data_IF_951142349441
#
_entry.id   IF_951142349441
#
_cell.length_a   1.000
_cell.length_b   1.000
_cell.length_c   1.000
_cell.angle_alpha   90.00
_cell.angle_beta   90.00
_cell.angle_gamma   90.00
#
_symmetry.space_group_name_H-M   'P 1'
#
loop_
_entity.id
_entity.type
_entity.pdbx_description
1 polymer ?
#
# COMPACT_ATOMS: atom_id res chain seq x y z
N UNK A 1 4.23 8.75 -39.12
CA UNK A 1 4.22 8.23 -37.70
C UNK A 1 2.82 7.96 -37.34
N UNK A 2 2.24 7.05 -37.64
CA UNK A 2 0.65 7.26 -38.47
C UNK A 2 0.02 6.97 -37.20
N UNK A 3 -1.05 7.85 -36.56
CA UNK A 3 -2.25 7.69 -35.86
C UNK A 3 -2.54 6.18 -35.81
N UNK A 4 -2.70 5.78 -37.02
CA UNK A 4 -3.02 4.26 -36.97
C UNK A 4 -2.42 3.56 -36.15
N UNK A 5 -0.61 3.57 -36.22
CA UNK A 5 -0.24 2.76 -35.59
C UNK A 5 -0.50 2.80 -34.28
N UNK A 6 -0.30 4.23 -33.89
CA UNK A 6 -0.53 4.56 -32.34
C UNK A 6 -1.61 3.91 -31.51
N UNK A 7 -2.92 3.69 -32.58
CA UNK A 7 -3.91 3.09 -32.18
C UNK A 7 -3.98 1.83 -31.86
N UNK A 8 -3.36 0.94 -33.08
CA UNK A 8 -3.06 -0.39 -33.46
C UNK A 8 -2.23 -0.67 -31.89
N UNK A 9 -1.54 -0.20 -31.77
CA UNK A 9 -0.13 -0.39 -30.42
C UNK A 9 -0.72 -0.18 -29.41
N UNK A 10 -2.05 0.84 -29.19
CA UNK A 10 -3.22 0.73 -27.87
C UNK A 10 -3.83 0.03 -27.62
N UNK A 11 -4.11 -0.76 -28.70
CA UNK A 11 -5.13 -2.01 -28.45
C UNK A 11 -4.58 -2.71 -28.53
N UNK A 12 -3.04 -3.31 -28.60
CA UNK A 12 -2.69 -4.44 -28.39
C UNK A 12 -1.95 -4.31 -27.28
N UNK A 13 -1.46 -3.35 -26.69
CA UNK A 13 -1.08 -3.09 -25.60
C UNK A 13 -2.16 -3.45 -24.33
N UNK A 14 -3.70 -2.76 -24.25
CA UNK A 14 -4.84 -3.01 -23.92
C UNK A 14 -5.36 -4.84 -24.00
N UNK A 15 -4.54 -5.35 -24.63
CA UNK A 15 -5.01 -6.70 -24.78
C UNK A 15 -4.42 -7.45 -24.08
N UNK A 16 -2.97 -7.32 -24.00
CA UNK A 16 -1.63 -7.86 -23.20
C UNK A 16 -1.80 -7.27 -22.26
N UNK A 17 -2.31 -6.07 -21.33
CA UNK A 17 -2.77 -5.93 -20.23
C UNK A 17 -4.30 -6.72 -19.36
N UNK A 18 -5.02 -6.93 -20.53
CA UNK A 18 -5.92 -7.54 -20.20
C UNK A 18 -5.98 -9.39 -19.74
N UNK A 19 -5.11 -9.55 -20.60
CA UNK A 19 -4.17 -11.10 -20.67
C UNK A 19 -3.89 -11.37 -19.83
N UNK A 20 -2.89 -10.26 -19.15
CA UNK A 20 -2.26 -10.04 -17.84
C UNK A 20 -3.31 -10.31 -16.53
N UNK A 21 -3.88 -9.13 -16.37
CA UNK A 21 -4.99 -8.93 -15.64
C UNK A 21 -6.16 -10.43 -15.17
N UNK A 22 -6.35 -11.17 -16.75
CA UNK A 22 -7.08 -12.59 -16.54
C UNK A 22 -5.88 -13.48 -15.96
N UNK A 23 -5.21 -13.80 -16.03
CA UNK A 23 -4.20 -14.47 -15.57
C UNK A 23 -3.98 -14.57 -14.10
N UNK A 24 -3.91 -13.13 -13.69
CA UNK A 24 -3.37 -12.84 -12.38
C UNK A 24 -5.04 -12.94 -11.64
N UNK A 25 -5.92 -12.50 -12.18
CA UNK A 25 -7.41 -12.72 -11.46
C UNK A 25 -7.31 -14.19 -11.01
N UNK A 26 -7.22 -15.05 -12.37
CA UNK A 26 -7.45 -16.77 -12.55
C UNK A 26 -6.38 -16.91 -10.96
N UNK A 27 -4.81 -16.85 -11.23
CA UNK A 27 -3.96 -17.34 -10.36
C UNK A 27 -4.60 -16.86 -9.14
N UNK A 28 -5.04 -15.45 -8.68
CA UNK A 28 -5.67 -15.27 -7.51
C UNK A 28 -6.58 -15.50 -7.04
N UNK A 29 -7.16 -15.99 -7.96
CA UNK A 29 -9.00 -17.00 -7.49
C UNK A 29 -8.87 -18.29 -7.15
N UNK A 30 -7.58 -19.22 -7.94
CA UNK A 30 -7.35 -20.27 -7.90
C UNK A 30 -6.12 -20.23 -6.25
N UNK A 31 -5.92 -19.72 -6.42
CA UNK A 31 -4.68 -19.45 -4.64
C UNK A 31 -5.91 -19.53 -3.60
N UNK A 32 -7.14 -18.49 -4.27
CA UNK A 32 -8.41 -17.86 -2.76
C UNK A 32 -8.76 -19.29 -2.79
N UNK A 33 -9.12 -19.85 -3.93
CA UNK A 33 -10.04 -21.31 -3.71
C UNK A 33 -8.86 -22.77 -3.07
N UNK A 34 -7.59 -22.58 -3.49
CA UNK A 34 -6.82 -23.69 -3.05
C UNK A 34 -6.83 -23.38 -1.14
N UNK A 35 -6.78 -21.97 -1.07
CA UNK A 35 -6.68 -21.75 0.56
C UNK A 35 -8.25 -22.34 1.02
N UNK A 36 -8.98 -21.33 0.63
CA UNK A 36 -10.59 -21.87 0.93
C UNK A 36 -10.76 -23.73 1.27
N UNK A 37 -10.11 -24.39 0.43
CA UNK A 37 -10.02 -26.20 0.41
C UNK A 37 -9.56 -26.86 0.99
N UNK A 38 -7.89 -25.87 1.99
CA UNK A 38 -7.07 -26.58 2.34
C UNK A 38 -7.58 -26.91 3.67
N UNK A 39 -8.62 -26.17 4.74
CA UNK A 39 -8.98 -26.86 6.03
C UNK A 39 -10.13 -28.20 5.67
N UNK A 40 -10.06 -28.21 4.80
CA UNK A 40 -10.83 -30.00 4.12
C UNK A 40 -10.12 -31.09 4.34
N UNK A 41 -8.63 -30.76 3.77
CA UNK A 41 -7.66 -31.63 3.83
C UNK A 41 -6.83 -32.08 5.22
N UNK A 42 -6.35 -30.13 6.24
CA UNK A 42 -5.92 -30.47 7.18
C UNK A 42 -6.51 -29.93 8.62
N UNK A 43 -6.99 -30.34 8.77
CA UNK A 43 -7.79 -30.26 10.09
C UNK A 43 -7.66 -29.77 11.55
N UNK A 44 -5.89 -29.76 11.33
CA UNK A 44 -5.28 -29.54 12.73
C UNK A 44 -4.21 -28.54 12.45
N UNK A 45 -4.44 -27.67 10.81
CA UNK A 45 -3.78 -26.45 11.45
C UNK A 45 -5.09 -25.44 11.10
N UNK A 46 -4.88 -24.00 11.97
CA UNK A 46 -5.43 -22.54 11.80
C UNK A 46 -5.11 -21.95 11.13
N UNK A 47 -6.32 -22.22 9.56
CA UNK A 47 -6.23 -21.49 8.57
C UNK A 47 -7.30 -20.43 8.66
N UNK A 48 -7.89 -19.74 10.11
CA UNK A 48 -8.42 -19.01 9.84
C UNK A 48 -8.16 -17.62 9.76
N UNK A 49 -6.94 -16.94 9.93
CA UNK A 49 -6.10 -16.26 10.23
C UNK A 49 -5.64 -15.47 8.73
N UNK A 50 -5.94 -16.70 8.15
CA UNK A 50 -5.25 -16.89 6.06
C UNK A 50 -6.59 -16.16 6.14
N UNK A 51 -7.83 -16.72 5.80
CA UNK A 51 -9.25 -16.68 5.42
C UNK A 51 -9.07 -15.38 5.78
N UNK A 52 -9.35 -14.91 7.25
CA UNK A 52 -9.73 -13.62 7.39
C UNK A 52 -8.61 -12.52 6.69
N UNK A 53 -7.59 -12.75 6.21
CA UNK A 53 -6.65 -11.99 5.61
C UNK A 53 -6.78 -11.52 4.18
N UNK A 54 -7.43 -12.86 3.35
CA UNK A 54 -8.09 -13.29 1.87
C UNK A 54 -9.29 -12.67 2.07
N UNK A 55 -10.00 -12.29 3.14
CA UNK A 55 -11.48 -11.68 2.89
C UNK A 55 -11.10 -9.95 3.01
N UNK A 56 -10.31 -9.55 3.65
CA UNK A 56 -10.04 -7.93 3.65
C UNK A 56 -9.36 -7.36 2.70
N UNK A 57 -8.54 -8.17 2.18
CA UNK A 57 -8.23 -8.75 0.72
C UNK A 57 -8.91 -8.44 -0.25
N UNK A 58 -9.92 -9.36 -0.58
CA UNK A 58 -10.77 -8.95 -2.08
C UNK A 58 -11.97 -7.95 -1.49
N UNK A 59 -12.07 -7.92 -0.34
CA UNK A 59 -12.67 -6.72 0.37
C UNK A 59 -12.53 -5.31 -0.24
N UNK A 60 -10.85 -5.34 -0.23
CA UNK A 60 -10.72 -3.83 -0.26
C UNK A 60 -9.92 -3.68 -1.49
N UNK A 61 -8.77 -4.81 -1.92
CA UNK A 61 -8.05 -4.33 -3.08
C UNK A 61 -8.38 -4.59 -4.50
N UNK A 62 -9.44 -5.62 -4.64
CA UNK A 62 -10.13 -6.16 -5.67
C UNK A 62 -10.70 -4.55 -6.38
N UNK A 63 -11.10 -3.84 -5.51
CA UNK A 63 -11.90 -2.72 -5.85
C UNK A 63 -11.08 -1.63 -6.43
N UNK A 64 -9.64 -1.53 -5.48
CA UNK A 64 -8.90 -0.80 -6.00
C UNK A 64 -7.94 -0.79 -7.27
N UNK A 65 -8.03 -2.62 -7.50
CA UNK A 65 -7.03 -2.40 -8.79
C UNK A 65 -8.36 -2.38 -9.93
N UNK A 66 -9.48 -2.83 -9.74
CA UNK A 66 -10.12 -2.68 -10.59
C UNK A 66 -10.42 -1.13 -11.32
N UNK A 67 -10.20 0.05 -10.35
CA UNK A 67 -10.12 1.16 -10.64
C UNK A 67 -9.17 2.03 -11.12
N UNK A 68 -7.77 1.36 -10.58
CA UNK A 68 -6.40 1.84 -11.46
C UNK A 68 -6.21 1.41 -12.23
N UNK A 69 -6.58 0.22 -12.76
CA UNK A 69 -5.85 -0.62 -14.18
C UNK A 69 -6.60 -0.22 -15.57
N UNK A 70 -7.99 0.27 -15.25
CA UNK A 70 -8.72 0.59 -16.27
C UNK A 70 -8.87 2.00 -17.13
N UNK A 71 -7.65 2.17 -18.30
CA UNK A 71 -7.48 3.03 -18.72
C UNK A 71 -6.93 4.40 -18.93
N UNK A 72 -6.10 4.95 -17.78
CA UNK A 72 -5.97 6.68 -18.14
C UNK A 72 -4.76 6.83 -16.55
N UNK A 73 -3.65 7.62 -17.28
CA UNK A 73 -2.34 7.44 -16.50
C UNK A 73 -3.12 8.10 -14.77
N UNK A 74 -4.02 9.18 -15.51
CA UNK A 74 -4.87 10.15 -14.22
C UNK A 74 -5.58 9.34 -13.64
N UNK A 75 -6.49 8.59 -13.93
CA UNK A 75 -7.07 7.92 -13.04
C UNK A 75 -6.86 7.03 -12.01
N UNK A 76 -5.55 6.00 -12.51
CA UNK A 76 -4.48 5.91 -11.94
C UNK A 76 -3.84 6.59 -10.23
N UNK A 77 -3.54 7.69 -10.97
CA UNK A 77 -3.26 8.86 -10.21
C UNK A 77 -4.14 9.44 -8.89
N UNK A 78 -5.38 9.18 -9.42
CA UNK A 78 -6.71 9.90 -8.38
C UNK A 78 -6.43 8.81 -7.51
N UNK A 79 -6.82 7.37 -8.31
CA UNK A 79 -7.11 6.53 -7.00
C UNK A 79 -6.38 6.11 -5.97
N UNK A 80 -4.63 6.03 -6.58
CA UNK A 80 -3.86 5.83 -5.43
C UNK A 80 -3.64 7.18 -4.67
N UNK A 81 -3.94 8.63 -5.29
CA UNK A 81 -4.27 9.46 -4.15
C UNK A 81 -5.30 9.35 -3.26
N UNK A 82 -6.51 8.43 -3.35
CA UNK A 82 -7.40 7.93 -2.43
C UNK A 82 -6.62 7.10 -1.68
N UNK A 83 -6.60 5.85 -2.17
CA UNK A 83 -5.50 5.48 -1.52
C UNK A 83 -4.69 5.95 -0.15
N UNK A 84 -4.00 6.48 -0.67
CA UNK A 84 -2.92 7.31 0.56
C UNK A 84 -3.52 8.29 1.48
N UNK A 85 -5.05 8.63 1.13
CA UNK A 85 -5.96 9.39 1.85
C UNK A 85 -5.82 8.35 2.92
N UNK A 86 -6.51 7.23 2.45
CA UNK A 86 -7.41 6.02 3.65
C UNK A 86 -6.66 5.49 4.02
N UNK A 87 -5.41 5.68 3.76
CA UNK A 87 -4.17 4.79 4.49
C UNK A 87 -3.53 5.70 5.69
N UNK A 88 -3.55 7.51 5.46
CA UNK A 88 -3.18 8.11 6.32
C UNK A 88 -3.80 8.08 7.52
N UNK A 89 -5.72 7.79 6.99
CA UNK A 89 -6.74 8.22 7.94
C UNK A 89 -6.61 6.86 8.75
N UNK A 90 -6.61 5.98 8.30
CA UNK A 90 -6.39 4.49 9.78
C UNK A 90 -5.23 4.61 10.02
N UNK A 91 -3.92 5.36 9.80
CA UNK A 91 -2.79 5.37 10.70
C UNK A 91 -2.99 6.22 11.50
N UNK A 92 -3.58 7.13 11.30
CA UNK A 92 -3.79 8.37 12.95
C UNK A 92 -5.26 7.93 13.44
N UNK A 93 -5.58 6.93 12.77
CA UNK A 93 -6.84 6.65 14.02
C UNK A 93 -6.42 5.65 15.09
N UNK A 94 -5.10 4.92 14.55
CA UNK A 94 -4.65 4.17 15.42
C UNK A 94 -4.08 4.81 16.00
N UNK A 95 -3.15 6.06 15.90
CA UNK A 95 -2.47 6.63 16.87
C UNK A 95 -3.55 7.03 18.21
N UNK A 96 -3.05 7.26 19.79
CA UNK A 96 -3.26 8.05 20.28
C UNK A 96 -3.28 9.31 20.17
N UNK A 97 -4.09 9.94 19.55
CA UNK A 97 -4.28 11.29 18.87
C UNK A 97 -4.45 12.34 20.47
N UNK A 98 -4.08 13.69 20.49
CA UNK A 98 -4.05 14.17 21.29
C UNK A 98 -4.44 15.53 20.60
N UNK A 99 -6.41 16.44 21.31
CA UNK A 99 -6.14 17.36 20.63
C UNK A 99 -5.71 18.74 20.07
N UNK A 100 -4.03 18.87 20.36
CA UNK A 100 -2.99 19.56 19.96
C UNK A 100 -2.55 19.25 18.68
N UNK A 101 -2.63 17.65 18.60
CA UNK A 101 -1.88 17.25 17.21
C UNK A 101 -2.68 17.40 16.31
N UNK A 102 -4.13 17.80 16.29
CA UNK A 102 -5.21 17.51 15.44
C UNK A 102 -4.51 19.13 13.94
N UNK A 103 -3.80 20.02 14.50
CA UNK A 103 -3.17 21.21 13.31
C UNK A 103 -2.37 20.27 12.78
N UNK A 104 -1.30 19.61 12.52
CA UNK A 104 -0.22 18.59 12.44
C UNK A 104 -1.04 17.72 11.15
N UNK A 105 -1.66 17.29 11.43
CA UNK A 105 -2.53 16.23 10.92
C UNK A 105 -3.50 16.65 9.59
N UNK A 106 -3.71 17.94 9.95
CA UNK A 106 -4.33 18.72 8.87
C UNK A 106 -3.36 19.19 7.91
N UNK A 107 -2.32 19.53 8.35
CA UNK A 107 -1.32 20.06 7.39
C UNK A 107 -0.84 18.28 6.35
N UNK A 108 -0.42 17.74 7.12
CA UNK A 108 -0.35 15.62 6.83
C UNK A 108 -1.18 15.90 5.95
N UNK A 109 -2.82 15.88 5.70
CA UNK A 109 -3.40 15.65 4.55
C UNK A 109 -3.35 16.24 3.72
N UNK A 110 -3.36 18.16 3.97
CA UNK A 110 -2.99 19.20 2.37
C UNK A 110 -1.69 18.72 1.67
N UNK A 111 -0.65 18.23 2.25
CA UNK A 111 0.51 17.21 1.37
C UNK A 111 0.35 16.50 0.49
N UNK A 112 -0.57 15.89 0.70
CA UNK A 112 -1.54 14.45 -0.09
C UNK A 112 -1.79 15.16 -1.72
N UNK A 113 -2.42 15.58 -1.68
CA UNK A 113 -2.71 16.89 -3.13
C UNK A 113 -1.97 17.30 -3.52
N UNK A 114 -0.76 17.95 -3.00
CA UNK A 114 0.20 18.75 -3.39
C UNK A 114 1.19 17.51 -3.92
N UNK A 115 1.70 16.77 -3.46
CA UNK A 115 2.39 15.41 -3.64
C UNK A 115 1.84 14.62 -5.20
N UNK A 116 0.46 14.59 -4.90
CA UNK A 116 0.27 13.81 -6.29
C UNK A 116 0.22 15.18 -7.75
N UNK A 117 0.28 16.71 -7.02
CA UNK A 117 0.09 17.59 -8.52
C UNK A 117 1.64 17.82 -8.97
N UNK A 118 2.65 17.31 -8.31
CA UNK A 118 4.15 17.04 -8.43
C UNK A 118 3.80 16.14 -9.30
N UNK A 119 3.34 14.80 -9.61
CA UNK A 119 3.38 13.50 -10.35
C UNK A 119 2.62 14.19 -11.44
N UNK A 120 1.46 15.03 -11.53
CA UNK A 120 1.05 15.41 -12.50
C UNK A 120 1.44 15.95 -13.61
N UNK A 121 2.12 16.68 -12.96
CA UNK A 121 3.39 17.72 -13.76
C UNK A 121 4.48 16.80 -14.64
N UNK A 122 4.79 15.97 -13.78
CA UNK A 122 5.95 15.46 -13.69
C UNK A 122 7.32 15.41 -13.43
N UNK A 123 6.92 16.33 -12.05
CA UNK A 123 8.38 16.57 -11.68
C UNK A 123 9.09 15.86 -10.79
N UNK A 124 9.82 15.06 -11.13
CA UNK A 124 10.41 13.90 -10.37
C UNK A 124 11.71 14.53 -9.51
N UNK A 125 11.49 15.98 -9.83
CA UNK A 125 12.84 15.94 -8.26
C UNK A 125 12.06 16.43 -7.53
N UNK A 126 10.88 17.22 -7.55
CA UNK A 126 10.14 18.04 -6.75
C UNK A 126 9.58 16.69 -6.07
N UNK A 127 8.77 15.73 -6.60
CA UNK A 127 8.40 14.61 -5.98
C UNK A 127 9.53 14.04 -5.10
N UNK A 128 10.21 13.86 -5.44
CA UNK A 128 11.77 13.09 -4.57
C UNK A 128 11.89 13.56 -2.86
N UNK A 129 11.98 15.03 -3.00
CA UNK A 129 12.47 16.04 -2.07
C UNK A 129 11.40 16.65 -1.53
N UNK A 130 10.23 16.86 -1.97
CA UNK A 130 9.20 17.19 -1.28
C UNK A 130 9.07 16.41 0.15
N UNK A 131 8.62 15.67 -0.29
CA UNK A 131 8.07 15.06 1.90
C UNK A 131 9.51 15.01 2.36
N UNK A 132 10.50 14.08 2.21
CA UNK A 132 11.78 14.31 2.94
C UNK A 132 12.59 14.96 3.23
N UNK A 133 12.50 16.40 2.75
CA UNK A 133 13.50 17.70 2.91
C UNK A 133 11.95 18.45 3.10
N UNK A 134 11.20 19.18 2.75
CA UNK A 134 10.94 20.15 2.49
C UNK A 134 9.18 20.09 3.79
N UNK A 135 8.90 18.72 3.68
CA UNK A 135 7.70 18.61 4.45
C UNK A 135 8.22 18.35 5.91
N UNK A 136 9.64 17.62 5.85
CA UNK A 136 9.69 17.27 7.64
C UNK A 136 10.45 17.88 7.79
N UNK A 137 10.69 19.07 7.25
CA UNK A 137 11.14 20.75 7.73
C UNK A 137 9.89 21.48 8.33
N UNK A 138 9.24 21.57 7.42
CA UNK A 138 8.11 22.77 7.85
C UNK A 138 7.32 21.77 8.46
N UNK A 139 6.93 20.86 8.69
CA UNK A 139 5.89 19.98 9.48
C UNK A 139 5.87 20.37 11.80
N UNK A 140 6.84 19.86 11.76
CA UNK A 140 6.95 20.89 13.13
C UNK A 140 6.68 22.47 13.11
N UNK A 141 6.37 23.23 12.35
CA UNK A 141 5.99 24.61 12.61
C UNK A 141 4.75 25.06 13.37
N UNK A 142 3.38 24.14 12.54
CA UNK A 142 2.81 24.37 12.64
C UNK A 142 2.36 23.94 14.60
N UNK A 143 2.86 23.12 15.05
CA UNK A 143 3.03 22.69 16.39
C UNK A 143 3.34 23.85 17.12
N UNK A 144 4.59 24.51 16.93
CA UNK A 144 5.03 25.30 17.93
C UNK A 144 4.19 26.06 18.64
N UNK A 145 3.40 26.96 17.02
CA UNK A 145 2.64 28.50 17.70
C UNK A 145 1.69 28.21 18.48
N UNK A 146 1.34 26.86 19.06
CA UNK A 146 0.00 26.25 19.98
C UNK A 146 0.53 26.14 21.43
N UNK A 147 1.72 26.63 21.77
CA UNK A 147 2.69 26.56 23.07
C UNK A 147 2.60 25.02 23.88
N UNK A 148 1.54 24.28 23.29
CA UNK A 148 2.09 22.57 23.65
C UNK A 148 3.11 21.93 23.40
N UNK A 149 4.04 21.78 24.54
CA UNK A 149 5.57 21.17 24.10
C UNK A 149 5.41 19.83 24.55
N UNK A 150 4.26 19.27 25.32
CA UNK A 150 4.00 17.90 25.55
C UNK A 150 4.10 16.77 24.70
N UNK A 151 4.23 16.27 24.40
CA UNK A 151 4.87 15.04 23.24
C UNK A 151 4.80 15.07 21.80
N UNK A 152 5.59 16.49 21.89
CA UNK A 152 6.33 17.37 20.48
C UNK A 152 6.83 16.56 19.94
N UNK A 153 7.75 15.97 20.34
CA UNK A 153 8.52 14.83 19.76
C UNK A 153 7.88 13.50 18.89
N UNK A 154 7.16 12.83 19.76
CA UNK A 154 6.71 12.08 19.83
C UNK A 154 5.27 12.22 18.68
N UNK A 155 4.45 13.14 18.78
CA UNK A 155 3.25 13.60 17.38
C UNK A 155 4.00 13.88 16.11
N UNK A 156 5.49 14.86 15.77
CA UNK A 156 5.82 14.93 14.97
C UNK A 156 6.71 14.10 14.38
N UNK A 157 7.42 12.99 15.53
CA UNK A 157 8.30 11.82 14.41
C UNK A 157 7.57 10.88 14.11
N UNK A 158 6.34 10.69 14.62
CA UNK A 158 5.06 9.66 14.07
C UNK A 158 4.22 9.88 12.94
N UNK A 159 3.79 11.37 12.85
CA UNK A 159 3.74 11.89 11.76
C UNK A 159 4.74 12.17 10.55
N UNK A 160 5.44 12.94 10.36
CA UNK A 160 6.92 12.28 9.70
C UNK A 160 7.28 10.88 8.94
N UNK A 161 7.59 10.17 9.97
CA UNK A 161 7.89 8.77 9.56
C UNK A 161 6.86 7.80 9.58
N UNK A 162 6.03 7.73 10.04
CA UNK A 162 4.66 6.36 9.90
C UNK A 162 4.07 7.12 9.00
N UNK A 163 3.27 8.31 8.98
CA UNK A 163 1.93 9.26 8.09
C UNK A 163 2.80 9.20 7.10
N UNK A 164 3.50 10.36 6.77
CA UNK A 164 3.87 11.11 5.67
C UNK A 164 5.10 10.18 4.62
N UNK A 165 5.95 9.58 5.33
CA UNK A 165 6.99 8.59 4.33
C UNK A 165 6.93 7.52 4.25
N UNK A 166 5.92 7.02 5.12
CA UNK A 166 5.18 5.36 4.44
C UNK A 166 4.06 5.26 3.69
N UNK A 167 3.09 6.29 4.52
CA UNK A 167 1.64 6.03 4.12
C UNK A 167 2.02 7.42 2.53
N UNK A 168 2.14 7.68 2.51
CA UNK A 168 2.16 8.91 1.29
C UNK A 168 3.31 9.06 0.39
N UNK A 169 4.66 8.70 0.72
CA UNK A 169 5.94 9.23 -0.10
C UNK A 169 5.75 7.87 -0.28
N UNK A 170 5.81 6.54 0.23
CA UNK A 170 6.69 5.03 -0.05
C UNK A 170 4.56 4.79 -1.34
N UNK A 171 3.69 4.89 -0.47
CA UNK A 171 2.56 4.86 -1.57
C UNK A 171 2.53 5.62 -3.00
N UNK A 172 3.09 6.72 -2.92
CA UNK A 172 2.73 7.44 -4.33
C UNK A 172 3.68 7.02 -5.61
N UNK A 173 4.94 6.57 -5.03
CA UNK A 173 5.86 5.77 -6.11
C UNK A 173 5.24 5.25 -7.27
N UNK A 174 4.04 4.30 -6.60
CA UNK A 174 3.01 3.76 -7.59
C UNK A 174 2.22 4.22 -8.91
N UNK A 175 2.27 5.56 -8.08
CA UNK A 175 1.28 6.48 -9.03
C UNK A 175 2.81 7.28 -10.26
N UNK A 176 3.29 7.11 -9.76
CA UNK A 176 4.82 7.85 -10.75
C UNK A 176 4.95 7.20 -12.04
N UNK A 177 5.11 5.86 -11.73
CA UNK A 177 5.26 4.77 -12.76
C UNK A 177 4.67 5.00 -13.98
N UNK A 178 3.11 4.88 -14.07
CA UNK A 178 2.28 5.43 -15.25
C UNK A 178 2.76 6.62 -15.63
N UNK A 179 3.08 7.69 -14.99
CA UNK A 179 3.57 8.65 -15.57
C UNK A 179 4.87 8.77 -16.37
N UNK A 180 5.84 8.30 -15.48
CA UNK A 180 7.29 8.40 -16.03
C UNK A 180 7.33 7.41 -17.20
N UNK A 181 6.87 6.22 -17.54
CA UNK A 181 6.74 5.37 -18.51
C UNK A 181 5.48 5.06 -18.88
N UNK A 182 4.10 5.41 -19.62
CA UNK A 182 3.33 5.16 -20.22
C UNK A 182 2.99 3.96 -20.94
N UNK A 183 4.33 3.67 -21.28
CA UNK A 183 4.27 2.25 -22.19
C UNK A 183 4.13 1.38 -20.96
N UNK A 184 5.24 1.13 -20.60
CA UNK A 184 5.28 0.10 -19.82
C UNK A 184 5.24 0.12 -18.00
N UNK A 185 4.74 1.49 -17.48
CA UNK A 185 4.99 1.99 -15.80
C UNK A 185 3.57 0.87 -15.30
N UNK A 186 2.38 1.03 -16.01
CA UNK A 186 1.02 0.50 -15.36
C UNK A 186 1.55 -1.06 -15.07
N UNK A 187 2.12 -1.78 -16.01
CA UNK A 187 2.36 -2.70 -15.88
C UNK A 187 3.78 -3.66 -14.34
N UNK A 188 4.39 -2.53 -14.52
CA UNK A 188 5.42 -2.47 -13.51
C UNK A 188 4.63 -2.45 -12.24
N UNK A 189 3.93 -1.67 -12.11
CA UNK A 189 3.06 -1.37 -11.05
C UNK A 189 2.15 -2.88 -10.84
N UNK A 190 1.37 -3.65 -11.54
CA UNK A 190 0.84 -4.80 -11.45
C UNK A 190 1.56 -5.93 -11.26
N UNK A 191 3.25 -5.74 -11.95
CA UNK A 191 4.02 -6.84 -11.50
C UNK A 191 4.29 -6.87 -9.68
N UNK A 192 4.78 -5.34 -9.20
CA UNK A 192 5.05 -5.20 -8.05
C UNK A 192 3.90 -5.13 -6.97
N UNK A 193 2.49 -5.39 -7.39
CA UNK A 193 1.18 -5.67 -6.36
C UNK A 193 1.26 -7.18 -6.46
N UNK A 194 1.47 -7.96 -7.67
CA UNK A 194 1.61 -9.05 -7.54
C UNK A 194 2.53 -10.01 -6.88
N UNK A 195 3.88 -9.34 -6.51
CA UNK A 195 5.15 -9.91 -6.21
C UNK A 195 4.82 -10.13 -4.88
N UNK A 196 3.95 -9.00 -4.23
CA UNK A 196 3.62 -8.92 -2.78
C UNK A 196 2.73 -9.24 -2.52
N UNK A 197 1.97 -9.62 -2.95
CA UNK A 197 1.20 -10.94 -2.80
C UNK A 197 1.29 -11.77 -2.87
N UNK A 198 2.18 -12.64 -3.53
CA UNK A 198 2.60 -13.72 -3.82
C UNK A 198 3.71 -14.07 -2.71
N UNK A 199 4.74 -13.04 -2.09
CA UNK A 199 5.57 -13.33 -1.22
C UNK A 199 4.83 -13.16 -0.08
N UNK A 200 3.85 -12.53 0.23
CA UNK A 200 2.87 -12.60 1.53
C UNK A 200 2.21 -13.92 1.46
N UNK A 201 1.71 -14.64 0.38
CA UNK A 201 1.17 -16.03 0.68
C UNK A 201 2.24 -17.03 1.10
N UNK A 202 3.54 -16.50 0.28
CA UNK A 202 4.68 -17.70 0.34
C UNK A 202 5.60 -17.89 1.80
N UNK A 203 5.50 -16.58 2.05
CA UNK A 203 5.65 -16.54 3.64
C UNK A 203 5.17 -16.86 4.61
N UNK A 204 3.62 -16.95 4.79
CA UNK A 204 2.52 -17.59 5.22
C UNK A 204 2.81 -18.91 5.07
N UNK A 205 2.76 -19.41 4.25
CA UNK A 205 3.23 -21.01 4.16
C UNK A 205 3.96 -21.73 4.82
N UNK A 206 5.28 -20.82 4.17
CA UNK A 206 6.78 -21.44 4.55
C UNK A 206 6.69 -21.33 6.68
N UNK A 207 5.79 -20.36 6.96
CA UNK A 207 5.64 -20.16 8.16
C UNK A 207 4.93 -20.73 9.13
N UNK A 208 3.86 -21.63 8.07
CA UNK A 208 2.90 -22.65 8.49
C UNK A 208 3.91 -24.24 8.64
N UNK A 209 4.56 -24.50 7.47
CA UNK A 209 5.44 -26.12 7.74
C UNK A 209 6.40 -25.67 8.20
N UNK A 210 7.80 -25.07 8.15
CA UNK A 210 8.92 -24.68 8.57
C UNK A 210 9.27 -23.58 9.72
N UNK A 211 7.84 -23.23 9.98
CA UNK A 211 8.48 -21.96 10.76
C UNK A 211 8.24 -22.38 11.87
N UNK A 212 9.60 -22.54 13.10
CA UNK A 212 9.93 -22.95 14.26
C UNK A 212 10.04 -22.06 15.07
N UNK A 213 10.82 -20.56 15.01
CA UNK A 213 11.37 -19.69 15.44
C UNK A 213 10.76 -18.33 15.12
N UNK A 214 9.87 -17.68 15.89
CA UNK A 214 9.74 -16.48 16.04
C UNK A 214 10.77 -15.04 16.16
N UNK A 215 10.88 -14.42 14.73
CA UNK A 215 12.04 -13.63 14.72
C UNK A 215 11.94 -12.22 15.58
N UNK A 216 10.30 -11.98 15.53
CA UNK A 216 9.77 -10.86 16.39
C UNK A 216 8.83 -11.00 17.50
N UNK A 217 8.99 -12.08 18.30
CA UNK A 217 7.87 -12.36 19.21
C UNK A 217 6.76 -11.70 19.85
N UNK A 218 7.07 -10.13 20.36
CA UNK A 218 6.17 -9.33 20.94
C UNK A 218 5.50 -9.03 19.72
N UNK A 219 5.72 -8.91 18.38
CA UNK A 219 5.54 -7.97 17.26
C UNK A 219 4.31 -8.77 16.45
N UNK A 220 4.47 -10.19 16.43
CA UNK A 220 3.98 -11.31 15.84
C UNK A 220 2.63 -12.14 16.34
N UNK A 221 1.74 -12.03 16.14
CA UNK A 221 0.93 -13.38 16.73
C UNK A 221 0.80 -14.73 16.69
N UNK A 222 1.14 -15.35 17.58
CA UNK A 222 1.34 -16.80 17.07
C UNK A 222 0.46 -17.86 16.17
N UNK A 223 0.98 -17.96 15.16
CA UNK A 223 0.51 -18.94 13.72
C UNK A 223 -0.28 -20.22 14.48
N UNK A 224 0.13 -20.94 15.88
CA UNK A 224 -0.31 -21.83 16.38
C UNK A 224 -0.55 -21.89 17.80
N UNK A 225 -2.05 -22.45 17.45
CA UNK A 225 -2.58 -22.17 19.36
C UNK A 225 -1.49 -23.10 20.50
N UNK A 226 -1.33 -22.42 21.60
CA UNK A 226 -0.60 -23.22 22.63
C UNK A 226 1.22 -23.16 22.18
N UNK A 227 1.78 -22.17 21.33
CA UNK A 227 3.74 -21.96 21.70
C UNK A 227 3.29 -20.45 22.92
N UNK A 228 2.66 -20.14 23.25
CA UNK A 228 3.15 -19.34 24.00
C UNK A 228 3.73 -19.74 25.48
N UNK A 229 3.60 -20.86 25.68
CA UNK A 229 4.16 -21.20 27.16
C UNK A 229 5.46 -21.81 26.93
N UNK A 230 6.34 -22.08 25.76
CA UNK A 230 7.81 -22.06 25.62
C UNK A 230 8.48 -20.58 25.59
N UNK A 231 8.42 -19.80 25.58
CA UNK A 231 9.29 -18.58 25.82
C UNK A 231 9.53 -18.14 26.94
N UNK A 232 9.32 -18.79 27.76
CA UNK A 232 9.97 -18.18 28.97
C UNK A 232 12.03 -18.73 29.26
#
# INVERSE_FOLDING_TARGET
MDAVFKKRMGEIILQETIWTLSIIFIALFSASIAIKLAPKFQKHKDFDTLQSRIKTWWGGMFVIFCFATLFNSTVSLIAIMILCYFALKEYFMMMKTRKSDRRIFLWAYLMIPIQFYWIYIGWYGMFIVFIPVYVFLFLPLPRIIGKGTVGFLRSVSFTQWGGLMLMVFGISHLAYFPVATPLYGPNLVLFLIILTQVNDVIQYLISLYIGKHKIAPTATPPILPGRDLLAD
#
